data_IF_599347651593
#
_entry.id   IF_599347651593
#
_cell.length_a   1.000
_cell.length_b   1.000
_cell.length_c   1.000
_cell.angle_alpha   90.00
_cell.angle_beta   90.00
_cell.angle_gamma   90.00
#
_symmetry.space_group_name_H-M   'P 1'
#
loop_
_entity.id
_entity.type
_entity.pdbx_description
1 polymer ?
#
# COMPACT_ATOMS: atom_id res chain seq x y z
N UNK A 1 -4.05 7.57 11.65
CA UNK A 1 -4.80 6.39 11.09
C UNK A 1 -6.61 6.69 11.15
N UNK A 2 -7.55 7.33 11.52
CA UNK A 2 -8.77 7.59 11.15
C UNK A 2 -9.15 8.25 10.05
N UNK A 3 -8.21 8.95 9.68
CA UNK A 3 -8.47 9.82 8.35
C UNK A 3 -8.32 8.97 7.22
N UNK A 4 -7.34 8.30 7.24
CA UNK A 4 -7.41 7.24 6.07
C UNK A 4 -8.12 5.82 6.22
N UNK A 5 -8.68 5.85 7.30
CA UNK A 5 -9.78 4.87 7.34
C UNK A 5 -11.05 5.35 6.79
N UNK A 6 -11.51 6.48 7.07
CA UNK A 6 -12.80 6.99 6.79
C UNK A 6 -13.05 7.58 5.10
N UNK A 7 -12.06 8.16 4.64
CA UNK A 7 -11.42 8.70 3.46
C UNK A 7 -10.37 7.82 3.04
N UNK A 8 -10.36 7.01 2.64
CA UNK A 8 -9.01 6.00 1.95
C UNK A 8 -9.03 6.46 0.82
N UNK A 9 -7.41 7.26 0.30
CA UNK A 9 -7.02 7.46 -1.31
C UNK A 9 -6.62 6.24 -2.11
N UNK A 10 -6.97 5.86 -2.94
CA UNK A 10 -6.12 5.36 -3.98
C UNK A 10 -7.10 4.31 -4.05
N UNK A 11 -7.90 4.03 -3.33
CA UNK A 11 -8.83 2.76 -3.13
C UNK A 11 -8.95 2.54 -4.73
N UNK A 12 -9.08 1.10 -5.21
CA UNK A 12 -9.34 0.79 -6.93
C UNK A 12 -8.32 -1.13 -6.93
N UNK A 13 -8.64 -0.42 -8.14
CA UNK A 13 -7.69 -1.88 -9.04
C UNK A 13 -7.38 -1.41 -10.34
N UNK A 14 -5.69 -1.82 -10.54
CA UNK A 14 -5.61 -1.26 -12.20
C UNK A 14 -5.63 -2.66 -12.89
N UNK A 15 -5.82 -1.94 -14.34
CA UNK A 15 -5.86 -3.49 -15.31
C UNK A 15 -4.57 -4.22 -14.65
N UNK A 16 -5.66 -5.71 -14.76
CA UNK A 16 -3.90 -6.96 -14.85
C UNK A 16 -3.15 -7.30 -15.72
N UNK A 17 -4.17 -6.84 -17.04
CA UNK A 17 -2.83 -6.76 -18.45
C UNK A 17 -2.32 -6.29 -19.09
N UNK A 18 -2.40 -5.05 -18.26
CA UNK A 18 -1.10 -4.09 -18.43
C UNK A 18 -0.07 -4.39 -18.28
N UNK A 19 1.15 -4.81 -19.08
CA UNK A 19 2.61 -4.93 -18.80
C UNK A 19 3.22 -4.19 -17.77
N UNK A 20 2.95 -3.11 -17.86
CA UNK A 20 3.47 -1.99 -17.18
C UNK A 20 2.88 -1.97 -15.27
N UNK A 21 2.36 -2.71 -15.36
CA UNK A 21 1.17 -2.90 -13.93
C UNK A 21 1.49 -4.10 -12.98
N UNK A 22 2.06 -3.63 -11.90
CA UNK A 22 2.59 -4.86 -11.15
C UNK A 22 1.95 -4.91 -9.56
N UNK A 23 1.46 -6.63 -9.39
CA UNK A 23 0.65 -6.58 -8.42
C UNK A 23 1.01 -7.37 -7.48
N UNK A 24 0.96 -6.99 -6.32
CA UNK A 24 1.32 -7.80 -4.98
C UNK A 24 0.33 -7.70 -4.18
N UNK A 25 -0.30 -9.51 -3.83
CA UNK A 25 -0.79 -9.78 -2.93
C UNK A 25 -0.08 -10.18 -2.01
N UNK A 26 -0.31 -9.73 -0.91
CA UNK A 26 0.23 -10.42 0.82
C UNK A 26 -1.16 -11.00 1.92
N UNK A 27 -0.58 -11.30 2.60
CA UNK A 27 -1.13 -11.65 3.57
C UNK A 27 -2.42 -13.22 3.08
N UNK A 28 -3.41 -13.90 4.37
CA UNK A 28 -3.68 -15.19 3.95
C UNK A 28 -5.31 -14.97 4.90
N UNK A 29 -6.13 -15.25 3.91
CA UNK A 29 -7.76 -15.27 4.32
C UNK A 29 -8.10 -15.85 5.99
N UNK A 30 -6.91 -17.13 6.41
CA UNK A 30 -6.82 -17.12 7.33
C UNK A 30 -6.50 -16.51 8.56
N UNK A 31 -5.71 -15.23 8.25
CA UNK A 31 -5.44 -14.71 9.07
C UNK A 31 -6.50 -13.45 9.64
N UNK A 32 -6.97 -13.12 8.83
CA UNK A 32 -8.35 -12.32 8.58
C UNK A 32 -7.57 -10.87 7.90
N UNK A 33 -6.15 -10.53 7.65
CA UNK A 33 -5.84 -9.45 6.65
C UNK A 33 -4.88 -10.27 5.54
N UNK A 34 -5.53 -9.86 4.44
CA UNK A 34 -5.47 -9.84 3.35
C UNK A 34 -5.10 -8.14 2.11
N UNK A 35 -4.20 -8.05 1.81
CA UNK A 35 -3.75 -7.03 1.26
C UNK A 35 -3.04 -7.05 -0.26
N UNK A 36 -3.95 -6.64 -0.87
CA UNK A 36 -3.55 -6.44 -2.49
C UNK A 36 -2.92 -4.71 -3.24
N UNK A 37 -2.21 -4.99 -4.00
CA UNK A 37 -1.51 -3.21 -3.92
C UNK A 37 -1.59 -3.48 -5.32
N UNK A 38 -1.86 -2.56 -6.31
CA UNK A 38 -1.10 -2.54 -7.06
C UNK A 38 -0.11 -0.94 -7.61
N UNK A 39 0.79 -1.23 -8.71
CA UNK A 39 1.48 -0.38 -9.10
C UNK A 39 1.30 0.11 -10.32
N UNK A 40 1.46 0.92 -11.35
CA UNK A 40 1.45 1.28 -12.62
C UNK A 40 2.87 2.26 -12.75
N UNK A 41 3.79 1.48 -14.07
CA UNK A 41 5.16 2.35 -13.74
C UNK A 41 4.81 2.74 -15.21
N UNK A 42 5.57 3.96 -15.15
CA UNK A 42 6.03 4.51 -16.98
C UNK A 42 7.39 3.68 -17.01
N UNK A 43 7.56 3.88 -18.41
CA UNK A 43 9.26 3.81 -19.86
C UNK A 43 10.23 3.95 -18.98
N UNK A 44 10.02 5.15 -18.00
CA UNK A 44 11.45 5.90 -17.13
C UNK A 44 11.45 4.87 -15.22
N UNK A 45 10.58 4.06 -15.72
CA UNK A 45 10.95 3.23 -14.04
C UNK A 45 10.23 4.25 -13.17
N UNK A 46 9.41 5.15 -13.06
CA UNK A 46 8.29 5.89 -12.37
C UNK A 46 7.01 5.19 -12.53
N UNK A 47 6.82 5.57 -10.80
CA UNK A 47 5.09 4.81 -10.42
C UNK A 47 4.16 5.96 -10.49
N UNK A 48 3.46 5.65 -11.74
CA UNK A 48 2.53 6.94 -12.13
C UNK A 48 1.06 7.04 -11.23
N UNK A 49 0.75 5.62 -11.14
CA UNK A 49 -0.65 5.46 -10.59
C UNK A 49 -0.69 4.15 -9.21
N UNK A 50 -1.13 3.98 -7.96
CA UNK A 50 -1.13 3.15 -7.13
C UNK A 50 -2.43 3.13 -6.47
N UNK A 51 -3.09 2.00 -6.41
CA UNK A 51 -4.04 1.63 -5.91
C UNK A 51 -3.55 0.32 -4.96
N UNK A 52 -4.98 0.24 -3.99
CA UNK A 52 -4.98 -0.92 -3.03
C UNK A 52 -6.07 -1.16 -2.88
N UNK A 53 -6.62 -2.41 -2.36
CA UNK A 53 -7.85 -3.37 -1.88
C UNK A 53 -7.12 -4.16 -0.70
N UNK A 54 -7.31 -3.87 0.51
CA UNK A 54 -6.73 -3.95 1.51
C UNK A 54 -8.86 -4.68 2.36
N UNK A 55 -8.72 -6.42 2.68
CA UNK A 55 -9.52 -6.86 3.83
C UNK A 55 -9.08 -6.69 4.91
N UNK A 56 -9.31 -6.54 6.26
CA UNK A 56 -8.82 -6.29 7.58
C UNK A 56 -8.70 -4.87 8.50
N UNK A 57 -7.88 -4.97 9.59
CA UNK A 57 -8.38 -4.45 10.71
C UNK A 57 -8.14 -2.36 9.75
N UNK A 58 -8.71 -1.55 10.71
CA UNK A 58 -9.01 -0.23 10.02
C UNK A 58 -6.98 0.38 9.90
N UNK A 59 -5.94 -0.47 10.91
CA UNK A 59 -5.15 -0.07 10.87
C UNK A 59 -4.11 -0.71 9.24
N UNK A 60 -4.74 -1.60 9.05
CA UNK A 60 -4.20 -1.80 8.00
C UNK A 60 -4.98 -1.33 6.64
N UNK A 61 -6.19 -0.67 6.64
CA UNK A 61 -6.53 -0.07 5.78
C UNK A 61 -5.67 1.28 5.66
N UNK A 62 -5.42 2.23 6.65
CA UNK A 62 -4.96 3.29 7.08
C UNK A 62 -3.18 3.21 5.99
N UNK A 63 -2.77 2.11 6.65
CA UNK A 63 -1.47 1.54 6.39
C UNK A 63 -1.37 2.15 4.61
N UNK A 64 -2.21 0.42 4.06
CA UNK A 64 -2.51 0.53 2.64
C UNK A 64 -2.82 1.91 1.94
N UNK A 65 -3.71 3.03 2.37
CA UNK A 65 -4.05 4.18 1.75
C UNK A 65 -2.43 5.24 2.05
N UNK A 66 -2.01 5.10 2.79
CA UNK A 66 -0.95 5.91 2.80
C UNK A 66 0.34 5.32 2.68
N UNK A 67 0.69 4.25 2.04
CA UNK A 67 1.80 3.87 1.25
C UNK A 67 1.50 4.01 -0.32
N UNK A 68 0.02 3.84 -0.56
CA UNK A 68 -0.12 4.28 -2.10
C UNK A 68 -0.04 5.67 -2.56
N UNK A 69 -0.25 6.39 -1.43
CA UNK A 69 0.05 7.65 -1.75
C UNK A 69 1.61 8.03 -1.93
N UNK A 70 2.54 7.42 -0.66
CA UNK A 70 3.90 7.96 -0.76
C UNK A 70 4.77 7.18 -2.24
N UNK A 71 4.15 6.44 -2.45
CA UNK A 71 4.53 5.39 -3.87
C UNK A 71 4.40 5.79 -4.81
N UNK A 72 3.64 6.93 -5.09
CA UNK A 72 3.09 7.56 -6.25
C UNK A 72 4.18 8.98 -6.42
N UNK A 73 4.54 8.65 -7.84
CA UNK A 73 5.59 9.60 -8.07
C UNK A 73 6.79 9.41 -7.97
N UNK A 74 7.37 8.63 -7.31
CA UNK A 74 8.54 7.82 -6.74
C UNK A 74 9.37 6.81 -8.09
N UNK A 75 10.52 6.77 -8.00
CA UNK A 75 11.24 6.05 -9.09
C UNK A 75 10.76 4.35 -7.94
N UNK A 76 10.89 3.23 -8.77
CA UNK A 76 10.89 1.83 -8.24
C UNK A 76 11.96 1.30 -6.75
N UNK A 77 13.63 2.12 -6.88
CA UNK A 77 14.35 2.27 -6.01
C UNK A 77 14.19 2.79 -4.89
N UNK A 78 13.40 4.06 -4.81
CA UNK A 78 12.97 5.05 -3.88
C UNK A 78 11.78 4.13 -3.12
N UNK A 79 10.96 3.69 -4.07
CA UNK A 79 9.92 3.02 -3.33
C UNK A 79 10.32 1.57 -2.48
N UNK A 80 11.28 0.95 -3.43
CA UNK A 80 11.79 -0.26 -2.29
C UNK A 80 12.46 0.48 -0.76
N UNK A 81 12.69 2.11 -0.82
CA UNK A 81 13.59 2.08 0.45
C UNK A 81 12.29 2.42 1.67
N UNK A 82 11.35 3.15 0.92
CA UNK A 82 10.10 2.67 2.15
C UNK A 82 10.29 1.36 3.26
N UNK A 83 10.48 2.03 4.28
CA UNK A 83 10.12 0.99 5.72
C UNK A 83 8.92 0.87 6.61
N UNK A 84 8.52 -0.27 7.07
CA UNK A 84 7.27 -0.64 8.19
C UNK A 84 7.59 0.04 9.03
N UNK A 85 8.84 0.59 9.44
CA UNK A 85 8.75 2.16 10.54
C UNK A 85 8.45 2.81 10.42
N UNK A 86 8.68 3.55 8.77
CA UNK A 86 8.20 4.74 8.76
C UNK A 86 6.70 4.86 8.72
N UNK A 87 6.05 4.11 8.34
CA UNK A 87 4.66 3.96 7.81
C UNK A 87 4.49 3.87 9.44
N UNK A 88 4.55 2.84 10.43
CA UNK A 88 4.47 3.06 11.71
C UNK A 88 4.82 4.04 12.55
N UNK A 89 5.81 5.30 12.29
CA UNK A 89 5.66 6.17 12.83
C UNK A 89 4.76 7.06 12.74
N UNK A 90 4.46 7.50 10.94
CA UNK A 90 3.43 8.48 10.47
C UNK A 90 2.29 8.04 11.34
N UNK A 91 1.80 6.65 10.84
CA UNK A 91 0.43 6.37 11.53
C UNK A 91 0.67 6.32 12.96
N UNK A 92 1.23 6.82 13.39
CA UNK A 92 1.37 6.25 15.56
C UNK A 92 1.16 4.88 16.08
N UNK A 93 1.27 4.08 15.10
CA UNK A 93 0.46 2.68 15.29
C UNK A 93 1.40 2.10 16.36
N UNK A 94 1.12 1.23 17.44
CA UNK A 94 1.47 0.54 18.23
C UNK A 94 2.25 -0.45 18.51
N UNK A 95 3.71 -0.31 18.99
CA UNK A 95 4.47 -1.45 18.81
C UNK A 95 3.97 -2.90 18.37
N UNK A 96 3.12 -3.29 18.58
CA UNK A 96 2.24 -4.81 18.34
C UNK A 96 1.99 -4.88 16.85
N UNK A 97 2.11 -3.34 16.45
CA UNK A 97 1.15 -3.94 14.88
C UNK A 97 2.18 -3.61 13.92
N UNK A 98 3.17 -3.37 14.43
CA UNK A 98 4.61 -3.01 13.35
C UNK A 98 5.48 -4.11 13.01
N UNK A 99 4.98 -5.18 13.12
CA UNK A 99 5.91 -6.75 12.54
C UNK A 99 4.17 -7.22 11.72
N UNK A 100 3.33 -7.02 11.44
CA UNK A 100 2.39 -7.46 10.40
C UNK A 100 2.26 -6.47 9.36
N UNK A 101 3.08 -5.26 8.97
CA UNK A 101 3.57 -4.66 7.76
C UNK A 101 4.96 -5.41 7.73
#
# INVERSE_FOLDING_TARGET
>A
VVDHYENPRNVGSLDKNAKNVGTGLVGAPACGDVMKLQIEVDEKGKIVDARFKTFGCGSAIASSSLVTEWVKGKSIDEALKIKNTDIAIELSLPPCLQRML
#
